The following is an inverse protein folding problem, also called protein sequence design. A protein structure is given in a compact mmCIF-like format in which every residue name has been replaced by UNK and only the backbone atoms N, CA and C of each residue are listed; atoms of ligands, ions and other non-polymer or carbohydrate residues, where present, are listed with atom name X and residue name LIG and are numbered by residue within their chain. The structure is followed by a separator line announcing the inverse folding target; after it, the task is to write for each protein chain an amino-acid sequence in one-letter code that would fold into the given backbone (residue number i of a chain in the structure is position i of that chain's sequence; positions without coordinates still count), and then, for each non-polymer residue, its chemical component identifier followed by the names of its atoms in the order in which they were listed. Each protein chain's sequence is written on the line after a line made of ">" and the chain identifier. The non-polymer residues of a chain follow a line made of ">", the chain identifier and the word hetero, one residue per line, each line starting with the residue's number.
data_IF_738887864863
#
_entry.id   IF_738887864863
#
_cell.length_a   1.000
_cell.length_b   1.000
_cell.length_c   1.000
_cell.angle_alpha   90.00
_cell.angle_beta   90.00
_cell.angle_gamma   90.00
#
_symmetry.space_group_name_H-M   'P 1'
#
loop_
_entity.id
_entity.type
_entity.pdbx_description
1 polymer ?
#
# COMPACT_ATOMS: atom_id res chain seq x y z
N UNK A 1 -35.82 11.30 31.03
CA UNK A 1 -35.48 11.87 32.35
C UNK A 1 -35.24 13.35 30.90
N UNK A 2 -35.92 14.08 31.30
CA UNK A 2 -35.55 15.50 30.77
C UNK A 2 -34.80 16.41 31.44
N UNK A 3 -33.76 16.95 30.94
CA UNK A 3 -32.48 17.97 31.03
C UNK A 3 -33.56 19.29 31.50
N UNK A 4 -34.08 19.22 32.58
CA UNK A 4 -35.10 20.53 33.09
C UNK A 4 -34.41 21.46 33.28
N UNK A 5 -33.33 21.82 32.31
CA UNK A 5 -32.71 23.48 33.12
C UNK A 5 -34.17 24.29 32.65
N UNK A 6 -33.93 25.02 33.63
CA UNK A 6 -34.98 26.63 33.95
C UNK A 6 -34.03 27.55 34.32
N UNK A 7 -34.21 28.75 33.44
CA UNK A 7 -33.53 30.25 34.13
C UNK A 7 -34.25 30.80 34.47
N UNK A 8 -33.97 30.62 36.29
CA UNK A 8 -35.40 31.30 37.05
C UNK A 8 -35.28 32.53 36.70
N UNK A 9 -33.58 33.36 36.78
CA UNK A 9 -33.80 34.32 36.87
C UNK A 9 -32.66 35.10 36.00
N UNK A 10 -32.94 36.14 34.96
CA UNK A 10 -31.68 36.07 33.84
C UNK A 10 -30.86 37.52 35.03
N UNK A 11 -29.64 37.69 35.52
CA UNK A 11 -28.88 38.63 35.86
C UNK A 11 -29.05 40.09 35.38
N UNK A 12 -30.00 40.77 35.64
CA UNK A 12 -30.16 42.36 35.53
C UNK A 12 -29.24 42.98 35.81
N UNK A 13 -27.98 43.30 35.25
CA UNK A 13 -26.77 44.28 35.02
C UNK A 13 -27.59 45.67 34.65
N UNK A 14 -28.35 46.57 35.92
CA UNK A 14 -28.54 47.86 35.64
C UNK A 14 -26.88 48.64 35.88
N UNK A 15 -27.09 49.68 35.07
CA UNK A 15 -25.61 50.57 34.91
C UNK A 15 -26.26 52.14 34.89
N UNK A 16 -25.87 52.75 35.76
CA UNK A 16 -25.80 54.23 35.72
C UNK A 16 -25.41 54.83 34.42
N UNK A 17 -25.39 54.30 33.20
CA UNK A 17 -24.51 54.68 31.90
C UNK A 17 -24.91 56.32 31.88
N UNK A 18 -26.13 57.04 31.91
CA UNK A 18 -26.36 57.78 31.63
C UNK A 18 -25.50 58.89 32.33
N UNK A 19 -25.56 58.89 34.10
CA UNK A 19 -24.73 59.84 34.98
C UNK A 19 -22.94 59.42 34.54
N UNK A 20 -22.65 58.34 34.35
CA UNK A 20 -21.49 57.62 34.30
C UNK A 20 -20.93 58.10 32.80
N UNK A 21 -21.60 58.33 31.67
CA UNK A 21 -21.13 59.20 30.57
C UNK A 21 -21.21 60.29 30.67
N UNK A 22 -21.97 60.95 31.53
CA UNK A 22 -21.85 62.76 31.48
C UNK A 22 -20.77 62.87 32.82
N UNK A 23 -20.73 62.06 33.74
CA UNK A 23 -19.11 62.87 34.65
C UNK A 23 -18.17 62.13 33.83
N UNK A 24 -18.00 61.20 32.70
CA UNK A 24 -16.90 60.70 31.68
C UNK A 24 -16.43 62.04 30.72
N UNK A 25 -17.95 62.84 29.89
CA UNK A 25 -17.84 64.35 29.50
C UNK A 25 -17.78 65.36 30.48
N UNK A 26 -17.68 65.27 31.63
CA UNK A 26 -17.19 66.18 32.17
C UNK A 26 -16.35 66.55 32.76
N UNK A 27 -15.19 64.96 32.54
CA UNK A 27 -13.90 64.64 32.92
C UNK A 27 -13.08 65.07 31.89
N UNK A 28 -13.29 64.86 30.80
CA UNK A 28 -12.39 65.20 29.88
C UNK A 28 -12.52 66.79 29.08
N UNK A 29 -13.70 67.45 29.58
CA UNK A 29 -13.92 68.59 29.05
C UNK A 29 -12.47 69.68 29.00
N UNK A 30 -11.70 69.67 30.03
CA UNK A 30 -10.95 70.06 30.36
C UNK A 30 -9.51 70.56 29.20
N UNK A 31 -9.34 69.14 28.41
CA UNK A 31 -8.52 69.05 27.65
C UNK A 31 -9.00 69.08 26.20
N UNK A 32 -10.14 69.21 25.82
CA UNK A 32 -10.84 69.83 24.32
C UNK A 32 -10.27 71.17 23.93
N UNK A 33 -9.83 70.69 22.77
CA UNK A 33 -8.99 72.13 22.23
C UNK A 33 -7.66 72.31 22.91
N UNK A 34 -7.39 71.52 24.03
CA UNK A 34 -5.62 72.19 24.50
C UNK A 34 -4.70 72.00 23.50
N UNK A 35 -3.91 73.12 23.34
CA UNK A 35 -2.72 73.13 22.64
C UNK A 35 -1.58 72.59 23.74
N UNK A 36 -0.52 71.89 24.05
CA UNK A 36 0.21 71.52 25.04
C UNK A 36 1.37 72.21 24.23
N UNK A 37 1.53 72.67 25.43
CA UNK A 37 3.14 73.60 25.06
C UNK A 37 4.20 73.15 25.60
N UNK A 38 5.64 73.23 25.61
CA UNK A 38 6.74 72.25 26.04
C UNK A 38 7.06 72.38 27.71
N UNK A 39 6.33 73.54 28.54
CA UNK A 39 6.46 73.58 30.00
C UNK A 39 4.96 72.49 30.61
N UNK A 40 4.12 71.90 29.84
CA UNK A 40 2.88 71.65 30.57
C UNK A 40 3.28 70.32 30.03
N UNK A 41 4.18 69.48 29.10
CA UNK A 41 4.67 68.13 28.90
C UNK A 41 4.17 67.17 30.13
N UNK A 42 5.35 67.52 31.15
CA UNK A 42 5.10 66.77 32.82
C UNK A 42 3.81 66.59 33.43
N UNK A 43 2.93 67.60 33.22
CA UNK A 43 1.52 67.58 33.88
C UNK A 43 0.79 67.02 32.79
N UNK A 44 0.79 66.95 31.56
CA UNK A 44 -0.30 66.03 30.86
C UNK A 44 -0.10 64.76 30.49
N UNK A 45 1.43 64.20 30.65
CA UNK A 45 1.74 62.94 31.07
C UNK A 45 1.34 62.29 32.25
N UNK A 46 1.09 63.22 33.09
CA UNK A 46 0.55 62.84 34.57
C UNK A 46 -1.54 62.24 34.11
N UNK A 47 -2.08 63.40 33.76
CA UNK A 47 -3.31 63.61 33.15
C UNK A 47 -3.28 62.42 32.65
N UNK A 48 -2.45 62.33 31.03
CA UNK A 48 -3.11 60.99 30.33
C UNK A 48 -3.04 59.47 31.33
N UNK A 49 -1.65 59.55 32.20
CA UNK A 49 -1.82 58.58 32.89
C UNK A 49 -2.99 58.39 33.88
N UNK A 50 -3.79 59.50 34.49
CA UNK A 50 -5.00 59.31 34.77
C UNK A 50 -6.15 58.87 34.25
N UNK A 51 -6.09 59.48 33.52
CA UNK A 51 -7.36 58.98 31.92
C UNK A 51 -7.06 57.52 31.62
N UNK A 52 -6.14 57.35 31.32
CA UNK A 52 -5.91 55.77 31.48
C UNK A 52 -6.20 54.79 32.40
N UNK A 53 -5.92 55.69 33.06
CA UNK A 53 -6.16 54.62 35.17
C UNK A 53 -7.30 54.71 35.17
N UNK A 54 -8.37 55.89 34.98
CA UNK A 54 -9.66 55.61 35.15
C UNK A 54 -10.39 54.63 34.12
N UNK A 55 -10.50 54.90 32.41
CA UNK A 55 -10.58 54.22 31.59
C UNK A 55 -10.34 52.52 31.91
N UNK A 56 -8.98 51.83 32.46
CA UNK A 56 -8.89 50.52 33.17
C UNK A 56 -9.86 50.53 34.22
N UNK A 57 -10.24 50.82 34.99
CA UNK A 57 -10.85 50.48 36.10
C UNK A 57 -12.01 50.57 35.80
N UNK A 58 -12.90 51.59 34.97
CA UNK A 58 -14.40 50.58 34.09
C UNK A 58 -14.48 49.60 33.38
N UNK A 59 -13.41 49.52 32.54
CA UNK A 59 -13.31 47.82 31.75
C UNK A 59 -13.26 46.88 32.67
N UNK A 60 -12.00 46.87 33.95
CA UNK A 60 -11.66 46.01 35.30
C UNK A 60 -13.00 45.70 35.47
N UNK A 61 -13.90 46.68 36.01
CA UNK A 61 -15.31 46.17 36.43
C UNK A 61 -16.41 45.45 35.79
N UNK A 62 -16.24 46.08 34.27
CA UNK A 62 -17.13 45.71 32.98
C UNK A 62 -16.72 44.10 33.12
N UNK A 63 -15.66 43.97 33.04
CA UNK A 63 -14.91 42.64 32.95
C UNK A 63 -14.95 41.61 34.06
N UNK A 64 -15.25 42.11 35.39
CA UNK A 64 -15.35 41.32 36.56
C UNK A 64 -17.19 40.78 36.82
N UNK A 65 -17.94 41.76 36.29
CA UNK A 65 -19.16 41.66 36.19
C UNK A 65 -19.81 40.64 35.28
N UNK A 66 -19.35 40.86 33.97
CA UNK A 66 -19.25 39.53 33.01
C UNK A 66 -18.54 38.66 33.35
N UNK A 67 -17.40 38.70 34.25
CA UNK A 67 -16.95 36.95 34.63
C UNK A 67 -18.06 36.03 35.51
N UNK A 68 -18.67 37.76 36.61
CA UNK A 68 -19.76 37.10 37.55
C UNK A 68 -21.10 36.29 36.54
N UNK A 69 -21.59 36.79 36.18
CA UNK A 69 -22.62 36.28 35.05
C UNK A 69 -22.37 34.98 34.29
N UNK A 70 -21.16 35.20 33.73
CA UNK A 70 -20.84 34.00 32.96
C UNK A 70 -20.21 32.69 33.55
N UNK A 71 -19.94 32.71 35.32
CA UNK A 71 -19.40 31.37 35.54
C UNK A 71 -20.97 30.50 35.62
N UNK A 72 -22.25 30.91 36.53
CA UNK A 72 -23.35 29.96 36.35
C UNK A 72 -23.38 29.03 35.30
N UNK A 73 -23.22 29.94 33.66
CA UNK A 73 -23.40 29.40 32.34
C UNK A 73 -22.50 28.51 32.10
N UNK A 74 -20.88 28.96 32.66
CA UNK A 74 -19.89 27.70 32.25
C UNK A 74 -19.82 26.44 33.09
N UNK A 75 -20.44 26.65 34.48
CA UNK A 75 -20.44 25.68 35.24
C UNK A 75 -21.59 24.53 34.93
N UNK A 76 -22.85 25.15 34.51
CA UNK A 76 -23.90 24.65 33.57
C UNK A 76 -23.43 23.50 32.55
N UNK A 77 -22.37 24.48 31.99
CA UNK A 77 -22.29 23.88 30.38
C UNK A 77 -21.29 22.70 30.84
N UNK A 78 -20.55 22.90 32.04
CA UNK A 78 -19.45 21.64 32.49
C UNK A 78 -20.24 20.26 32.80
N UNK A 79 -21.14 20.73 33.98
CA UNK A 79 -22.25 19.68 34.00
C UNK A 79 -22.71 18.65 33.36
N UNK A 80 -23.64 19.73 31.93
CA UNK A 80 -23.78 18.76 30.57
C UNK A 80 -23.00 18.39 30.18
N UNK A 81 -21.86 18.43 30.13
CA UNK A 81 -20.58 17.81 29.49
C UNK A 81 -20.21 16.57 30.09
N UNK A 82 -20.57 16.62 31.21
CA UNK A 82 -20.06 15.69 31.97
C UNK A 82 -21.30 14.64 31.83
N UNK A 83 -21.99 15.04 32.31
CA UNK A 83 -23.43 13.83 31.67
C UNK A 83 -22.98 13.25 30.55
N UNK A 84 -23.12 14.22 29.32
CA UNK A 84 -23.07 13.65 27.93
C UNK A 84 -21.57 12.52 27.66
N UNK A 85 -20.28 13.22 28.74
CA UNK A 85 -19.41 12.25 28.37
C UNK A 85 -19.48 11.16 28.98
N UNK A 86 -20.48 10.61 29.98
CA UNK A 86 -20.95 9.22 30.89
C UNK A 86 -21.38 8.26 29.70
N UNK A 87 -22.51 9.01 28.63
CA UNK A 87 -23.06 8.03 27.61
C UNK A 87 -21.51 7.74 26.20
N UNK A 88 -21.14 8.67 26.24
CA UNK A 88 -20.24 8.42 25.33
C UNK A 88 -19.02 7.09 25.48
N UNK A 89 -18.15 7.74 26.87
CA UNK A 89 -17.48 6.58 27.28
C UNK A 89 -18.24 4.99 27.58
N UNK A 90 -19.21 4.96 28.12
CA UNK A 90 -19.94 3.94 27.93
C UNK A 90 -20.36 3.70 26.52
N UNK A 91 -20.79 4.07 25.68
CA UNK A 91 -20.84 3.93 24.25
C UNK A 91 -19.71 3.13 23.34
N UNK A 92 -18.56 3.77 23.81
CA UNK A 92 -16.95 3.88 23.39
C UNK A 92 -17.23 2.15 23.69
N UNK A 93 -16.82 1.96 25.17
CA UNK A 93 -16.85 0.60 25.91
C UNK A 93 -17.20 -0.63 25.16
N UNK A 94 -18.71 0.06 24.74
CA UNK A 94 -19.47 -1.43 24.10
C UNK A 94 -18.98 -1.36 22.81
N UNK A 95 -19.02 -0.75 22.10
CA UNK A 95 -18.41 -0.74 20.68
C UNK A 95 -17.37 -1.52 20.62
N UNK A 96 -16.23 -1.21 21.52
CA UNK A 96 -14.82 -2.11 21.75
C UNK A 96 -15.57 -3.62 22.10
N UNK A 97 -16.50 -4.06 22.88
CA UNK A 97 -16.99 -5.29 23.20
C UNK A 97 -17.52 -5.75 21.75
N UNK A 98 -17.93 -5.32 21.16
CA UNK A 98 -18.86 -5.48 19.91
C UNK A 98 -18.11 -6.00 18.82
N UNK A 99 -17.12 -5.11 18.60
CA UNK A 99 -15.53 -5.24 17.80
C UNK A 99 -15.15 -6.33 18.35
N UNK A 100 -14.53 -6.96 19.50
CA UNK A 100 -14.32 -8.10 20.06
C UNK A 100 -14.89 -9.55 19.15
N UNK A 101 -16.34 -9.12 19.55
CA UNK A 101 -17.28 -10.78 18.99
C UNK A 101 -17.17 -10.23 17.47
N UNK A 102 -16.84 -8.94 16.76
CA UNK A 102 -17.39 -9.20 15.12
C UNK A 102 -16.00 -10.09 15.05
N UNK A 103 -14.83 -9.76 15.59
CA UNK A 103 -13.52 -10.04 15.07
C UNK A 103 -13.35 -11.77 15.66
N UNK A 104 -13.38 -11.93 16.38
CA UNK A 104 -13.80 -13.48 16.82
C UNK A 104 -14.53 -14.01 15.63
N UNK A 105 -15.53 -13.53 15.52
CA UNK A 105 -16.62 -13.97 14.40
C UNK A 105 -15.73 -14.61 13.35
N UNK A 106 -15.42 -12.78 12.62
CA UNK A 106 -14.29 -12.80 11.54
C UNK A 106 -13.16 -14.13 11.44
N UNK A 107 -12.65 -14.52 13.06
CA UNK A 107 -11.22 -15.41 12.89
C UNK A 107 -11.87 -16.59 12.83
N UNK A 108 -13.25 -17.52 13.20
CA UNK A 108 -13.89 -18.59 12.98
C UNK A 108 -14.02 -18.74 11.81
N UNK A 109 -14.51 -17.74 10.87
CA UNK A 109 -15.01 -17.98 9.52
C UNK A 109 -13.49 -17.94 9.36
N UNK A 110 -12.54 -17.02 9.11
CA UNK A 110 -11.37 -17.41 8.81
C UNK A 110 -10.44 -19.04 8.92
N UNK A 111 -11.01 -19.55 10.08
CA UNK A 111 -10.49 -21.09 10.09
C UNK A 111 -11.55 -21.88 9.31
N UNK A 112 -12.68 -21.82 9.59
CA UNK A 112 -13.64 -22.28 8.45
C UNK A 112 -13.47 -22.45 6.95
N UNK A 113 -12.77 -21.11 6.27
CA UNK A 113 -12.63 -21.11 4.82
C UNK A 113 -11.19 -21.74 4.71
N UNK A 114 -10.09 -21.81 5.94
CA UNK A 114 -8.89 -22.33 5.41
C UNK A 114 -8.74 -24.31 5.54
N UNK A 115 -9.87 -24.45 6.68
CA UNK A 115 -10.39 -25.68 6.16
C UNK A 115 -11.22 -26.53 4.94
N UNK A 116 -11.40 -25.83 4.53
CA UNK A 116 -12.14 -25.60 3.11
C UNK A 116 -11.57 -25.39 2.14
N UNK A 117 -10.38 -24.77 1.81
CA UNK A 117 -9.38 -24.87 1.09
C UNK A 117 -8.32 -25.79 1.17
N UNK A 118 -7.98 -26.62 2.54
CA UNK A 118 -6.93 -27.25 2.74
C UNK A 118 -8.09 -28.79 2.18
N UNK A 119 -9.22 -28.61 3.02
CA UNK A 119 -10.51 -30.02 2.13
C UNK A 119 -10.18 -30.23 0.54
N UNK A 120 -10.80 -28.80 -0.29
CA UNK A 120 -10.48 -28.77 -1.55
C UNK A 120 -9.00 -29.64 -2.35
N UNK A 121 -8.17 -29.06 -1.90
CA UNK A 121 -6.40 -29.12 -2.26
C UNK A 121 -6.16 -30.30 -1.95
N UNK A 122 -6.88 -31.15 -1.12
CA UNK A 122 -6.43 -32.55 -0.63
C UNK A 122 -7.47 -33.59 -1.80
N UNK A 123 -8.77 -32.96 -1.75
CA UNK A 123 -9.64 -34.01 -2.63
C UNK A 123 -9.59 -33.81 -4.37
N UNK A 124 -8.70 -32.79 -4.57
CA UNK A 124 -8.08 -32.10 -5.99
C UNK A 124 -6.84 -32.60 -6.27
N UNK A 125 -6.10 -33.32 -5.42
CA UNK A 125 -4.25 -33.31 -5.36
C UNK A 125 -3.62 -32.41 -5.55
N UNK A 126 -4.16 -31.49 -5.46
CA UNK A 126 -3.30 -29.80 -5.07
C UNK A 126 -2.30 -29.34 -4.38
N UNK A 127 -2.22 -30.45 -3.14
CA UNK A 127 -1.47 -29.74 -2.16
C UNK A 127 -0.47 -28.62 -2.34
N UNK A 128 0.54 -28.30 -3.56
CA UNK A 128 1.62 -27.31 -3.40
C UNK A 128 0.88 -26.01 -4.14
N UNK A 129 -0.46 -25.66 -4.09
CA UNK A 129 -1.41 -24.62 -4.62
C UNK A 129 -1.37 -23.77 -3.07
N UNK A 130 -1.29 -22.65 -3.32
CA UNK A 130 -1.32 -21.67 -2.56
C UNK A 130 -2.34 -20.58 -2.68
N UNK A 131 -3.80 -20.40 -2.16
CA UNK A 131 -4.71 -19.94 -1.89
C UNK A 131 -4.79 -18.55 -0.86
N UNK A 132 -4.53 -17.46 -1.16
CA UNK A 132 -4.80 -15.88 -0.29
C UNK A 132 -6.33 -16.06 -0.23
N UNK A 133 -6.53 -15.82 1.05
CA UNK A 133 -8.02 -15.64 1.98
C UNK A 133 -8.23 -14.01 1.23
N UNK A 134 -9.22 -14.04 0.83
CA UNK A 134 -9.46 -12.75 0.13
C UNK A 134 -10.84 -12.11 1.25
N UNK A 135 -10.35 -10.47 2.26
CA UNK A 135 -10.94 -10.09 3.23
C UNK A 135 -12.54 -10.25 3.14
N UNK A 136 -13.52 -9.84 1.44
CA UNK A 136 -14.56 -10.24 1.45
C UNK A 136 -15.18 -11.59 1.69
N UNK A 137 -14.52 -12.71 2.10
CA UNK A 137 -15.03 -14.09 2.21
C UNK A 137 -15.06 -13.92 4.13
N UNK A 138 -14.88 -12.64 4.70
CA UNK A 138 -14.39 -13.06 5.77
C UNK A 138 -15.58 -12.34 6.46
N UNK A 139 -16.49 -11.61 5.54
CA UNK A 139 -17.39 -10.65 6.14
C UNK A 139 -18.97 -11.43 6.09
N UNK A 140 -19.60 -11.12 7.36
CA UNK A 140 -20.69 -11.82 7.97
C UNK A 140 -21.62 -12.46 6.97
N UNK A 141 -21.79 -11.38 6.11
CA UNK A 141 -23.16 -11.36 4.46
C UNK A 141 -22.37 -12.19 3.57
N UNK A 142 -20.91 -12.87 3.22
CA UNK A 142 -20.49 -13.84 2.66
C UNK A 142 -20.90 -15.15 2.62
N UNK A 143 -21.80 -15.62 1.95
CA UNK A 143 -22.24 -17.16 2.13
C UNK A 143 -21.22 -18.06 1.96
N UNK A 144 -20.88 -19.39 2.87
CA UNK A 144 -19.71 -20.25 2.66
C UNK A 144 -19.82 -20.73 1.27
N UNK A 145 -21.31 -20.98 0.55
CA UNK A 145 -21.19 -21.97 -0.89
C UNK A 145 -20.64 -21.27 -1.50
N UNK A 146 -20.71 -19.62 -1.78
CA UNK A 146 -19.93 -18.70 -2.50
C UNK A 146 -19.03 -18.81 -2.29
N UNK A 147 -18.07 -18.77 -1.59
CA UNK A 147 -16.50 -18.99 -1.04
C UNK A 147 -15.83 -20.53 -1.40
N UNK A 148 -16.92 -21.50 -1.27
CA UNK A 148 -16.35 -22.88 -2.12
C UNK A 148 -16.32 -22.45 -3.59
N UNK A 149 -17.54 -22.13 -4.29
CA UNK A 149 -17.38 -21.87 -5.84
C UNK A 149 -16.25 -21.22 -6.19
N UNK A 150 -15.54 -20.42 -5.64
CA UNK A 150 -14.55 -19.31 -5.83
C UNK A 150 -13.35 -20.17 -5.58
N UNK A 151 -13.15 -21.19 -4.63
CA UNK A 151 -12.24 -21.95 -4.08
C UNK A 151 -11.64 -22.65 -5.28
N UNK A 152 -13.05 -22.92 -5.78
CA UNK A 152 -13.11 -24.37 -6.82
C UNK A 152 -12.60 -23.93 -8.16
N UNK A 153 -13.01 -22.78 -8.40
CA UNK A 153 -12.66 -22.22 -9.52
C UNK A 153 -11.34 -21.83 -9.76
N UNK A 154 -10.44 -21.29 -8.36
CA UNK A 154 -9.06 -21.09 -8.64
C UNK A 154 -8.31 -22.71 -8.78
N UNK A 155 -8.86 -23.83 -8.12
CA UNK A 155 -8.74 -25.06 -8.58
C UNK A 155 -8.27 -25.61 -9.60
N UNK A 156 -9.15 -25.26 -9.96
CA UNK A 156 -9.71 -25.50 -11.89
C UNK A 156 -8.81 -25.03 -12.36
N UNK A 157 -8.74 -23.40 -12.48
CA UNK A 157 -7.61 -22.69 -13.29
C UNK A 157 -5.99 -22.64 -13.19
N UNK A 158 -5.66 -23.08 -11.72
CA UNK A 158 -4.46 -23.88 -11.49
C UNK A 158 -4.41 -25.57 -12.16
N UNK A 159 -5.16 -26.22 -12.28
CA UNK A 159 -4.99 -27.59 -12.85
C UNK A 159 -4.71 -27.59 -14.13
N UNK A 160 -5.70 -26.71 -14.87
CA UNK A 160 -5.86 -26.24 -16.55
C UNK A 160 -3.81 -25.94 -17.25
N UNK A 161 -4.09 -24.62 -16.05
CA UNK A 161 -2.37 -24.40 -16.18
C UNK A 161 -1.28 -25.15 -16.22
N UNK A 162 -1.33 -26.99 -15.22
CA UNK A 162 -0.43 -27.26 -14.75
C UNK A 162 -0.55 -28.65 -15.99
N UNK A 163 -1.88 -28.99 -16.51
CA UNK A 163 -1.88 -29.56 -17.96
C UNK A 163 -1.18 -29.44 -19.05
N UNK A 164 -1.46 -27.62 -19.01
CA UNK A 164 -0.43 -27.34 -20.55
C UNK A 164 0.78 -27.34 -20.27
N UNK A 165 1.72 -27.08 -18.81
CA UNK A 165 2.47 -26.89 -18.70
C UNK A 165 3.11 -28.12 -18.88
N UNK A 166 2.54 -29.45 -18.14
CA UNK A 166 2.87 -31.21 -18.66
C UNK A 166 3.03 -31.35 -20.48
N UNK A 167 1.65 -30.75 -21.23
CA UNK A 167 1.41 -30.55 -22.58
C UNK A 167 2.45 -30.00 -23.04
N UNK A 168 2.93 -29.48 -22.88
CA UNK A 168 3.78 -28.55 -23.76
C UNK A 168 5.49 -28.76 -23.29
N UNK A 169 5.98 -29.65 -22.11
CA UNK A 169 7.19 -30.46 -21.86
C UNK A 169 7.11 -31.61 -22.05
N UNK A 170 6.13 -32.12 -22.31
CA UNK A 170 5.84 -33.75 -23.56
C UNK A 170 6.22 -33.77 -24.85
N UNK A 171 5.75 -32.16 -25.40
CA UNK A 171 5.73 -32.11 -26.95
C UNK A 171 7.50 -31.58 -27.04
N UNK A 172 8.21 -30.54 -26.20
CA UNK A 172 9.12 -30.59 -25.88
C UNK A 172 10.48 -31.80 -25.86
N UNK A 173 9.89 -32.88 -24.96
CA UNK A 173 10.58 -34.21 -24.96
C UNK A 173 10.46 -35.03 -26.16
N UNK A 174 9.04 -35.02 -27.03
CA UNK A 174 8.74 -35.57 -28.42
C UNK A 174 9.86 -35.19 -29.20
N UNK A 175 9.83 -33.68 -29.42
CA UNK A 175 10.52 -32.81 -29.72
C UNK A 175 12.20 -33.61 -29.99
N UNK A 176 12.87 -33.83 -28.89
CA UNK A 176 14.24 -33.84 -28.69
C UNK A 176 14.63 -35.11 -29.36
N UNK A 177 13.53 -36.37 -28.62
CA UNK A 177 13.21 -37.32 -29.17
C UNK A 177 13.25 -37.88 -30.82
N UNK A 178 12.70 -37.16 -31.35
CA UNK A 178 12.42 -37.02 -32.65
C UNK A 178 14.28 -36.48 -33.36
N UNK A 179 14.37 -35.25 -32.95
CA UNK A 179 16.01 -35.27 -33.07
C UNK A 179 16.91 -35.86 -33.04
N UNK A 180 17.05 -36.62 -31.89
CA UNK A 180 17.99 -37.39 -31.18
C UNK A 180 17.81 -38.99 -32.55
N UNK A 181 16.86 -39.77 -32.80
CA UNK A 181 16.45 -40.78 -33.72
C UNK A 181 16.80 -40.59 -35.03
N UNK A 182 16.17 -38.88 -35.72
CA UNK A 182 16.96 -38.58 -36.98
C UNK A 182 18.26 -38.82 -36.84
N UNK A 183 19.21 -37.89 -35.43
CA UNK A 183 20.92 -37.96 -35.48
C UNK A 183 21.42 -38.87 -35.58
N UNK A 184 20.43 -40.44 -35.12
CA UNK A 184 20.96 -41.83 -35.21
C UNK A 184 20.97 -42.35 -36.11
N UNK A 185 19.57 -42.13 -36.56
CA UNK A 185 19.80 -42.79 -38.25
C UNK A 185 20.59 -42.22 -39.52
N UNK A 186 20.79 -40.98 -39.28
CA UNK A 186 21.93 -40.43 -40.45
C UNK A 186 23.30 -40.62 -40.09
N UNK A 187 23.50 -41.02 -38.51
CA UNK A 187 24.97 -41.12 -38.41
C UNK A 187 25.37 -42.55 -38.74
N UNK A 188 24.42 -43.58 -38.42
CA UNK A 188 23.75 -44.85 -39.99
C UNK A 188 24.34 -44.47 -40.97
N UNK A 189 23.99 -44.06 -42.01
CA UNK A 189 23.79 -43.47 -42.90
C UNK A 189 25.08 -42.72 -43.80
N UNK A 190 25.58 -42.25 -42.66
CA UNK A 190 26.95 -41.33 -43.08
C UNK A 190 28.26 -42.17 -42.39
N UNK A 191 28.22 -42.90 -42.00
CA UNK A 191 29.63 -43.23 -41.21
C UNK A 191 30.02 -42.39 -40.25
N UNK A 192 29.22 -41.45 -39.68
CA UNK A 192 30.05 -40.34 -38.73
C UNK A 192 29.12 -39.71 -37.36
N UNK A 193 29.68 -40.02 -36.42
CA UNK A 193 28.56 -39.73 -35.25
C UNK A 193 28.87 -38.30 -35.06
N UNK A 194 27.92 -37.83 -34.41
CA UNK A 194 27.70 -36.26 -34.54
C UNK A 194 26.87 -35.98 -32.55
N UNK A 195 27.32 -34.78 -32.42
CA UNK A 195 26.88 -34.84 -30.84
C UNK A 195 25.87 -33.83 -31.35
N UNK A 196 24.86 -34.41 -30.46
CA UNK A 196 23.38 -33.39 -30.62
C UNK A 196 23.50 -32.18 -29.51
N UNK A 197 24.41 -31.83 -28.89
CA UNK A 197 25.00 -30.27 -28.89
C UNK A 197 24.53 -29.20 -30.30
N UNK A 198 24.56 -29.85 -31.24
CA UNK A 198 25.48 -29.50 -32.42
C UNK A 198 23.65 -28.78 -32.69
N UNK A 199 22.82 -29.44 -32.57
CA UNK A 199 21.61 -29.39 -32.90
C UNK A 199 20.35 -29.03 -31.99
N UNK A 200 21.22 -27.88 -30.96
CA UNK A 200 20.34 -27.30 -29.98
C UNK A 200 19.34 -26.40 -30.68
N UNK A 201 19.74 -25.58 -31.76
CA UNK A 201 19.28 -24.86 -32.21
C UNK A 201 17.84 -24.85 -33.01
N UNK A 202 17.51 -26.22 -33.52
CA UNK A 202 16.41 -27.09 -34.00
C UNK A 202 15.27 -27.32 -32.81
N UNK A 203 15.41 -27.03 -31.36
CA UNK A 203 14.36 -27.47 -30.61
C UNK A 203 13.47 -26.22 -30.81
N UNK A 204 13.58 -25.17 -31.05
CA UNK A 204 12.80 -23.82 -31.55
C UNK A 204 11.06 -24.74 -31.88
N UNK A 205 10.03 -24.35 -31.19
CA UNK A 205 8.69 -25.15 -31.56
C UNK A 205 8.11 -24.28 -32.67
N UNK A 206 8.60 -23.87 -33.05
CA UNK A 206 7.96 -22.81 -34.27
C UNK A 206 8.46 -23.86 -35.56
N UNK A 207 9.13 -24.07 -35.68
CA UNK A 207 9.86 -25.17 -36.87
C UNK A 207 9.38 -26.79 -36.65
N UNK A 208 8.87 -26.98 -38.13
CA UNK A 208 8.40 -27.87 -38.70
C UNK A 208 9.32 -29.39 -38.47
N UNK A 209 8.68 -30.58 -38.08
CA UNK A 209 9.30 -31.53 -38.51
C UNK A 209 10.24 -32.24 -39.50
N UNK A 210 9.68 -31.52 -40.85
CA UNK A 210 10.25 -31.59 -42.04
C UNK A 210 11.41 -30.84 -42.14
N UNK A 211 11.26 -29.58 -41.55
CA UNK A 211 12.40 -28.82 -41.52
C UNK A 211 13.73 -29.08 -40.77
N UNK A 212 13.36 -29.45 -39.52
CA UNK A 212 14.14 -30.04 -38.49
C UNK A 212 14.86 -31.50 -39.23
N UNK A 213 14.44 -32.20 -39.60
CA UNK A 213 15.15 -33.72 -40.69
C UNK A 213 16.01 -33.22 -41.85
N UNK A 214 15.48 -31.92 -42.76
CA UNK A 214 16.01 -31.34 -43.59
C UNK A 214 17.33 -30.53 -42.96
N UNK A 215 17.29 -29.92 -41.90
CA UNK A 215 18.49 -29.08 -40.91
C UNK A 215 20.09 -30.24 -40.54
N UNK A 216 19.37 -31.63 -40.32
CA UNK A 216 19.63 -32.31 -39.67
C UNK A 216 20.91 -33.16 -40.24
N UNK A 217 20.06 -33.32 -42.09
CA UNK A 217 20.58 -33.81 -42.92
C UNK A 217 21.66 -32.89 -43.65
N UNK A 218 21.26 -31.53 -43.94
CA UNK A 218 22.65 -30.75 -44.22
C UNK A 218 23.31 -30.27 -43.73
N UNK A 219 23.54 -30.49 -41.95
CA UNK A 219 24.44 -30.18 -41.09
C UNK A 219 25.54 -31.81 -41.41
N UNK A 220 24.82 -32.50 -41.54
CA UNK A 220 25.98 -34.09 -42.16
C UNK A 220 26.26 -33.83 -43.24
N UNK A 221 26.15 -33.54 -44.34
CA UNK A 221 26.72 -33.32 -45.83
C UNK A 221 27.53 -32.07 -45.14
N UNK A 222 27.13 -31.00 -44.63
CA UNK A 222 28.68 -30.69 -44.86
C UNK A 222 29.80 -31.27 -43.57
N UNK A 223 29.26 -31.74 -42.84
CA UNK A 223 30.59 -32.67 -42.15
C UNK A 223 30.93 -33.11 -43.41
N UNK A 224 30.42 -34.01 -43.40
CA UNK A 224 30.97 -35.05 -44.77
C UNK A 224 31.93 -34.63 -46.13
N UNK A 225 31.50 -33.73 -46.31
CA UNK A 225 32.34 -32.85 -46.95
C UNK A 225 33.26 -31.80 -46.67
N UNK A 226 33.31 -31.51 -45.14
CA UNK A 226 34.54 -31.03 -44.10
C UNK A 226 35.62 -31.50 -44.22
N UNK A 227 35.09 -33.67 -43.65
CA UNK A 227 36.37 -34.47 -43.35
C UNK A 227 36.58 -34.42 -44.88
N UNK A 228 36.16 -34.49 -46.32
CA UNK A 228 36.88 -35.17 -46.98
C UNK A 228 37.69 -33.72 -48.32
N UNK A 229 37.49 -32.91 -47.37
CA UNK A 229 38.25 -31.80 -48.40
C UNK A 229 39.88 -31.34 -47.76
N UNK A 230 40.08 -31.83 -46.93
CA UNK A 230 41.54 -31.80 -46.33
C UNK A 230 42.29 -30.84 -45.96
N UNK A 231 42.02 -30.06 -45.11
CA UNK A 231 42.22 -28.85 -43.77
C UNK A 231 41.96 -29.00 -42.77
N UNK A 232 43.07 -27.93 -41.81
CA UNK A 232 43.57 -28.88 -40.47
C UNK A 232 41.56 -28.89 -39.23
N UNK A 233 42.17 -29.67 -37.90
CA UNK A 233 41.37 -29.13 -36.77
C UNK A 233 40.99 -28.37 -36.22
N UNK A 234 39.85 -28.10 -36.24
CA UNK A 234 39.61 -27.11 -34.81
C UNK A 234 37.89 -27.45 -34.62
N UNK A 235 37.62 -28.38 -34.33
CA UNK A 235 36.52 -29.00 -33.18
C UNK A 235 36.67 -29.98 -32.95
N UNK A 236 37.57 -31.32 -32.21
CA UNK A 236 37.03 -32.28 -31.19
C UNK A 236 38.32 -32.40 -30.24
N UNK A 237 37.62 -31.74 -29.08
CA UNK A 237 38.41 -32.23 -28.12
C UNK A 237 37.28 -32.51 -27.88
N UNK A 238 36.21 -33.25 -27.02
CA UNK A 238 37.16 -34.91 -25.80
C UNK A 238 36.38 -36.08 -26.82
N UNK A 239 37.45 -37.05 -26.90
CA UNK A 239 37.26 -38.02 -27.19
C UNK A 239 37.92 -39.11 -25.74
N UNK A 240 37.12 -39.78 -25.09
CA UNK A 240 36.85 -40.37 -24.07
C UNK A 240 38.45 -41.01 -23.25
N UNK A 241 38.66 -41.22 -22.34
CA UNK A 241 39.69 -42.05 -21.42
C UNK A 241 39.27 -42.31 -20.32
N UNK A 242 38.35 -43.38 -20.35
CA UNK A 242 38.07 -44.50 -19.14
C UNK A 242 39.51 -44.65 -18.02
N UNK A 243 40.14 -44.53 -16.66
CA UNK A 243 40.38 -45.85 -15.54
C UNK A 243 41.26 -45.03 -14.39
N UNK A 244 40.33 -44.82 -13.27
CA UNK A 244 40.41 -45.21 -12.37
C UNK A 244 42.11 -44.99 -11.01
N UNK A 245 42.15 -44.41 -10.30
CA UNK A 245 42.31 -44.72 -9.03
C UNK A 245 41.81 -43.98 -7.97
N UNK A 246 40.91 -44.53 -6.99
CA UNK A 246 40.75 -44.49 -4.95
C UNK A 246 40.51 -43.56 -4.67
N UNK A 247 39.17 -44.31 -3.42
CA UNK A 247 39.10 -43.53 -2.74
C UNK A 247 39.81 -42.33 -1.49
N UNK A 248 39.01 -41.50 -0.63
CA UNK A 248 38.20 -42.50 0.69
C UNK A 248 37.47 -41.32 0.91
N UNK A 249 36.00 -41.87 1.65
CA UNK A 249 34.62 -41.24 2.21
C UNK A 249 35.36 -40.81 3.57
N UNK A 250 34.79 -40.36 4.76
CA UNK A 250 33.93 -40.29 5.16
C UNK A 250 32.83 -38.46 5.15
N UNK A 251 31.85 -38.19 5.62
CA UNK A 251 31.39 -37.02 6.17
C UNK A 251 31.21 -37.05 7.60
N UNK A 252 31.31 -36.02 8.28
CA UNK A 252 29.47 -35.50 8.33
C UNK A 252 29.78 -33.21 8.59
N UNK A 253 28.63 -32.50 8.22
CA UNK A 253 28.53 -31.31 8.35
C UNK A 253 29.16 -30.58 9.48
N UNK A 254 29.15 -29.29 9.85
CA UNK A 254 28.07 -28.37 9.76
C UNK A 254 28.39 -26.91 9.03
N UNK A 255 27.56 -26.31 9.20
CA UNK A 255 27.14 -25.00 8.94
C UNK A 255 28.11 -23.51 9.53
N UNK A 256 27.80 -22.64 8.87
CA UNK A 256 27.91 -21.51 9.22
C UNK A 256 28.32 -20.34 8.02
N UNK A 257 27.49 -19.13 7.22
CA UNK A 257 27.28 -17.80 6.43
C UNK A 257 28.47 -17.43 6.41
N UNK A 258 28.88 -15.94 5.46
CA UNK A 258 28.13 -14.92 4.81
C UNK A 258 28.61 -14.64 3.50
N UNK A 259 27.81 -13.71 2.85
CA UNK A 259 28.09 -12.80 2.44
C UNK A 259 28.22 -12.72 0.71
N UNK A 260 27.08 -12.47 0.08
CA UNK A 260 26.80 -11.23 -0.93
C UNK A 260 27.76 -11.05 -2.21
N UNK A 261 27.42 -11.22 -3.72
CA UNK A 261 27.27 -9.81 -4.40
C UNK A 261 27.30 -10.74 -5.95
N UNK A 262 26.12 -10.70 -6.51
CA UNK A 262 25.85 -9.93 -7.75
C UNK A 262 26.22 -10.56 -8.96
N UNK A 263 25.42 -11.43 -9.53
CA UNK A 263 25.39 -10.64 -11.33
C UNK A 263 24.44 -11.50 -12.34
N UNK A 264 23.01 -11.01 -12.47
CA UNK A 264 22.85 -11.29 -13.36
C UNK A 264 21.33 -10.33 -13.61
N UNK A 265 21.32 -9.44 -14.73
CA UNK A 265 20.34 -8.46 -14.89
C UNK A 265 18.83 -8.22 -15.20
N UNK A 266 18.43 -7.81 -13.67
CA UNK A 266 17.09 -7.53 -14.26
C UNK A 266 16.90 -5.96 -14.05
N UNK A 267 16.52 -5.01 -15.12
CA UNK A 267 16.09 -3.83 -14.85
C UNK A 267 14.98 -4.05 -14.20
N UNK A 268 15.19 -3.67 -13.04
CA UNK A 268 13.94 -3.47 -11.94
C UNK A 268 13.56 -1.63 -12.16
N UNK A 269 12.45 -1.90 -12.87
CA UNK A 269 11.46 -0.95 -12.77
C UNK A 269 11.48 -0.23 -11.58
N UNK A 270 12.03 1.34 -11.18
CA UNK A 270 12.77 1.38 -10.12
C UNK A 270 11.24 2.58 -10.01
N UNK A 271 10.11 2.42 -8.95
CA UNK A 271 8.94 3.03 -8.97
C UNK A 271 9.31 3.99 -8.04
N UNK A 272 9.15 5.24 -7.77
CA UNK A 272 9.34 6.68 -6.91
C UNK A 272 8.39 7.13 -6.14
N UNK A 273 7.83 7.07 -4.50
CA UNK A 273 6.45 7.30 -3.74
C UNK A 273 6.57 9.05 -3.88
N UNK A 274 5.51 9.60 -4.16
CA UNK A 274 5.43 11.14 -4.06
C UNK A 274 4.35 11.17 -3.54
N UNK A 275 4.41 11.88 -2.32
CA UNK A 275 2.80 12.37 -1.27
C UNK A 275 2.61 13.61 -1.70
N UNK A 276 1.53 14.78 -1.81
CA UNK A 276 1.13 15.72 -2.30
C UNK A 276 -0.28 16.19 -1.82
N UNK A 277 -0.15 17.16 -0.88
CA UNK A 277 -0.95 17.95 -0.38
C UNK A 277 -0.77 19.21 -0.85
N UNK A 278 -2.18 19.64 -0.95
CA UNK A 278 -2.17 20.76 -1.61
C UNK A 278 -3.67 21.52 -0.95
N UNK A 279 -3.78 22.62 -0.21
CA UNK A 279 -5.17 23.44 -0.16
C UNK A 279 -4.93 25.17 -1.50
N UNK A 280 -6.62 25.21 -2.05
CA UNK A 280 -6.46 25.95 -3.62
C UNK A 280 -7.84 26.52 -3.12
N UNK A 281 -8.25 28.07 -3.53
CA UNK A 281 -9.17 28.70 -3.13
C UNK A 281 -10.44 27.60 -4.38
N UNK A 282 -11.75 27.63 -3.84
CA UNK A 282 -12.98 26.96 -4.52
C UNK A 282 -13.18 27.72 -6.01
N UNK A 283 -13.00 28.83 -6.44
CA UNK A 283 -12.89 29.33 -7.89
C UNK A 283 -11.67 28.84 -8.65
N UNK A 284 -10.86 27.67 -8.17
CA UNK A 284 -9.39 26.70 -8.61
C UNK A 284 -10.03 25.65 -9.11
N UNK A 285 -11.29 24.59 -8.22
CA UNK A 285 -11.63 23.46 -8.06
C UNK A 285 -11.58 22.93 -9.39
N UNK A 286 -12.22 23.45 -10.60
CA UNK A 286 -12.21 22.41 -11.60
C UNK A 286 -10.51 22.36 -12.46
N UNK A 287 -9.67 23.48 -12.07
CA UNK A 287 -8.45 23.23 -12.87
C UNK A 287 -7.19 22.36 -12.09
N UNK A 288 -8.02 22.10 -10.68
CA UNK A 288 -7.00 21.10 -9.62
C UNK A 288 -7.68 19.67 -10.39
N UNK A 289 -8.80 19.72 -10.59
CA UNK A 289 -9.50 18.48 -11.10
C UNK A 289 -8.91 17.76 -12.15
N UNK A 290 -8.63 19.15 -12.86
CA UNK A 290 -8.29 18.72 -14.09
C UNK A 290 -6.37 18.07 -14.08
N UNK A 291 -6.01 19.20 -13.77
CA UNK A 291 -4.27 18.84 -13.05
C UNK A 291 -4.07 17.27 -12.84
N UNK A 292 -5.28 16.63 -11.61
CA UNK A 292 -4.97 15.61 -10.84
C UNK A 292 -5.52 14.50 -11.62
N UNK A 293 -6.25 14.68 -12.62
CA UNK A 293 -6.49 13.51 -13.66
C UNK A 293 -5.72 13.18 -14.43
N UNK A 294 -4.54 14.40 -15.09
CA UNK A 294 -3.31 14.26 -15.78
C UNK A 294 -2.12 13.87 -15.24
N UNK A 295 -2.09 13.87 -13.65
CA UNK A 295 -1.39 13.03 -12.63
C UNK A 295 -1.60 11.52 -12.76
N UNK A 296 -2.76 11.40 -12.57
CA UNK A 296 -3.42 9.88 -12.30
C UNK A 296 -3.45 9.11 -13.55
N UNK A 297 -3.15 9.68 -14.65
CA UNK A 297 -2.77 9.14 -16.26
C UNK A 297 -1.09 9.05 -16.50
N UNK A 298 -0.23 9.51 -15.42
CA UNK A 298 1.26 8.98 -15.53
C UNK A 298 1.75 8.23 -14.45
N UNK A 299 0.74 8.12 -13.23
CA UNK A 299 1.01 7.33 -12.01
C UNK A 299 0.61 5.83 -12.50
N UNK A 300 1.21 4.78 -11.79
CA UNK A 300 1.13 3.46 -11.44
C UNK A 300 -0.08 3.40 -10.96
N UNK A 301 -0.20 4.14 -8.95
CA UNK A 301 -0.85 3.97 -8.50
C UNK A 301 -1.50 5.49 -8.17
N UNK A 302 -2.69 6.40 -7.93
CA UNK A 302 -2.81 7.69 -8.07
C UNK A 302 -3.76 7.05 -6.93
N UNK A 303 -3.92 8.10 -5.68
CA UNK A 303 -5.23 8.32 -4.57
C UNK A 303 -4.77 9.52 -3.94
N UNK A 304 -5.86 10.63 -3.77
CA UNK A 304 -5.93 11.55 -3.50
C UNK A 304 -6.92 11.80 -2.45
N UNK A 305 -6.73 12.18 -0.83
CA UNK A 305 -7.70 11.78 -0.14
C UNK A 305 -7.82 13.82 0.25
N UNK A 306 -9.31 13.64 -0.03
CA UNK A 306 -9.76 15.47 0.18
C UNK A 306 -10.76 15.28 1.55
N UNK A 307 -10.05 16.15 2.70
CA UNK A 307 -11.06 16.12 3.62
C UNK A 307 -11.48 17.45 3.81
#
# INVERSE_FOLDING_TARGET
>A
MEVSAKIETLPQVSTNYAQLKNWALSFVEKYNGLVVTEDQVTEIKKDMAELNKVAREIDDKRKELVKQVSLPILEFELQIKEIISIFKTTREELDTQVQVYIEKEREEKRKAVLAEIERFKTEENTPELTINIKPEWLNKTTKLLHIKGEILEIITAYKKEQELKKLAENAKNDRIEFINNEIQKLAIEFDTPLAFRLFSHLQDPNLSLAEISKNIRLIFENNKKAVQGGMPKEANQLTITLAEKEAPKPEPQPVSQVKTLEEAGIKLLTTKKLTITAEYSTSNSEKVAALYQELKRLCLKCSAVVE
#
